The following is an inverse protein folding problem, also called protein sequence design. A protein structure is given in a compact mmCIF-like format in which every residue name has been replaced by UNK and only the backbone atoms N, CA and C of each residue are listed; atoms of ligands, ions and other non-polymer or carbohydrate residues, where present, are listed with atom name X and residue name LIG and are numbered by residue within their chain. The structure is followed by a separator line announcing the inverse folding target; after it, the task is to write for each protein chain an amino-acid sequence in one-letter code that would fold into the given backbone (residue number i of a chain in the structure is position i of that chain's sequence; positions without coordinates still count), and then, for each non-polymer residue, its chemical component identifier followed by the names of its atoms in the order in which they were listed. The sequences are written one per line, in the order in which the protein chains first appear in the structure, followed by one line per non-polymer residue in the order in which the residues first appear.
data_IF_720294455386
#
_entry.id   IF_720294455386
#
_cell.length_a   1.000
_cell.length_b   1.000
_cell.length_c   1.000
_cell.angle_alpha   90.00
_cell.angle_beta   90.00
_cell.angle_gamma   90.00
#
_symmetry.space_group_name_H-M   'P 1'
#
loop_
_entity.id
_entity.type
_entity.pdbx_description
1 polymer ?
#
# COMPACT_ATOMS: atom_id res chain seq x y z
N UNK A 1 22.47 3.04 5.03
CA UNK A 1 20.98 3.34 5.37
C UNK A 1 20.49 4.68 4.66
N UNK A 2 19.05 4.84 4.37
CA UNK A 2 18.76 6.19 3.78
C UNK A 2 18.65 6.82 5.03
N UNK A 3 19.05 8.50 4.43
CA UNK A 3 18.91 9.61 5.42
C UNK A 3 17.57 10.11 5.27
N UNK A 4 16.46 9.76 4.78
CA UNK A 4 15.51 9.87 4.56
C UNK A 4 14.53 8.69 4.57
N UNK A 5 13.00 9.05 4.67
CA UNK A 5 12.35 7.64 3.87
C UNK A 5 11.51 8.10 2.69
N UNK A 6 12.13 9.43 1.99
CA UNK A 6 11.82 9.71 1.16
C UNK A 6 12.75 8.84 -0.30
N UNK A 7 13.98 8.61 0.02
CA UNK A 7 14.97 8.06 -0.63
C UNK A 7 14.64 6.15 -0.42
N UNK A 8 13.55 5.67 0.17
CA UNK A 8 13.28 4.47 0.20
C UNK A 8 12.39 4.14 -1.48
N UNK A 9 13.16 2.91 -1.48
CA UNK A 9 11.91 2.80 -3.10
C UNK A 9 10.68 2.58 -2.89
N UNK A 10 10.68 1.36 -1.56
CA UNK A 10 9.43 0.78 -1.45
C UNK A 10 8.08 2.57 -1.41
N UNK A 11 9.04 3.36 -0.65
CA UNK A 11 7.94 4.59 -0.27
C UNK A 11 7.53 5.03 -1.68
N UNK A 12 8.45 5.23 -2.40
CA UNK A 12 8.42 5.92 -3.48
C UNK A 12 7.20 5.45 -4.26
N UNK A 13 7.48 3.65 -4.14
CA UNK A 13 6.33 3.24 -5.37
C UNK A 13 5.19 3.21 -4.46
N UNK A 14 5.22 3.73 -3.23
CA UNK A 14 4.07 3.59 -2.71
C UNK A 14 3.21 4.81 -2.50
N UNK A 15 3.56 6.03 -3.35
CA UNK A 15 2.71 7.22 -3.61
C UNK A 15 2.00 6.69 -4.63
N UNK A 16 2.90 6.51 -6.03
CA UNK A 16 1.74 6.15 -7.02
C UNK A 16 0.87 5.11 -7.05
N UNK A 17 1.72 4.06 -6.12
CA UNK A 17 -0.07 3.73 -5.92
C UNK A 17 -1.56 4.09 -4.87
N UNK A 18 -0.57 4.95 -3.97
CA UNK A 18 -1.88 5.28 -3.47
C UNK A 18 -2.98 6.48 -4.20
N UNK A 19 -1.96 6.94 -5.37
CA UNK A 19 -2.80 8.38 -6.14
C UNK A 19 -3.49 7.27 -7.19
N UNK A 20 -2.97 6.00 -7.94
CA UNK A 20 -3.78 5.24 -8.50
C UNK A 20 -4.81 4.84 -7.59
N UNK A 21 -4.98 4.38 -6.69
CA UNK A 21 -6.42 4.08 -5.89
C UNK A 21 -7.33 5.02 -6.07
N UNK A 22 -6.87 6.39 -5.63
CA UNK A 22 -8.06 7.47 -5.76
C UNK A 22 -8.27 7.52 -6.68
N UNK A 23 -7.80 8.04 -7.90
CA UNK A 23 -8.24 7.83 -9.44
C UNK A 23 -8.84 6.97 -9.71
N UNK A 24 -8.74 5.58 -10.04
CA UNK A 24 -9.48 4.59 -10.11
C UNK A 24 -10.90 4.34 -9.48
N UNK A 25 -11.05 4.91 -8.30
CA UNK A 25 -11.96 4.68 -7.43
C UNK A 25 -13.06 6.09 -7.05
N UNK A 26 -12.92 7.28 -8.00
CA UNK A 26 -13.29 7.77 -8.51
C UNK A 26 -14.85 7.58 -9.04
N UNK A 27 -14.21 6.66 -10.13
CA UNK A 27 -15.34 5.89 -10.66
C UNK A 27 -16.46 4.93 -10.04
N UNK A 28 -16.50 4.92 -8.73
CA UNK A 28 -16.55 3.32 -8.20
C UNK A 28 -18.27 4.07 -7.24
N UNK A 29 -19.16 3.25 -7.29
CA UNK A 29 -21.00 3.70 -7.11
C UNK A 29 -20.31 4.64 -5.61
N UNK A 30 -21.39 5.37 -5.84
CA UNK A 30 -21.56 6.61 -4.96
C UNK A 30 -22.13 5.87 -3.48
N UNK A 31 -22.90 4.87 -3.32
CA UNK A 31 -23.54 4.17 -2.70
C UNK A 31 -22.11 3.84 -1.58
N UNK A 32 -21.04 3.32 -2.15
CA UNK A 32 -20.00 2.94 -1.38
C UNK A 32 -18.66 3.61 -1.07
N UNK A 33 -18.86 4.74 -1.05
CA UNK A 33 -17.88 5.76 -0.55
C UNK A 33 -17.58 5.50 0.94
N UNK A 34 -18.99 5.45 1.41
CA UNK A 34 -18.39 5.02 2.77
C UNK A 34 -18.18 3.56 3.29
N UNK A 35 -18.01 2.63 2.34
CA UNK A 35 -17.89 1.51 2.27
C UNK A 35 -16.45 0.74 1.91
N UNK A 36 -16.51 0.26 0.75
CA UNK A 36 -15.50 -0.32 0.23
C UNK A 36 -14.30 1.04 -0.44
N UNK A 37 -15.16 1.93 -1.10
CA UNK A 37 -14.02 2.92 -1.52
C UNK A 37 -13.48 3.85 0.01
N UNK A 38 -14.05 3.69 0.93
CA UNK A 38 -13.03 4.61 1.89
C UNK A 38 -12.44 3.40 2.49
N UNK A 39 -12.61 2.00 2.54
CA UNK A 39 -11.68 1.15 3.04
C UNK A 39 -10.35 1.23 2.29
N UNK A 40 -10.70 0.91 1.02
CA UNK A 40 -9.44 0.94 -0.21
C UNK A 40 -9.08 2.21 -0.20
N UNK A 41 -9.31 3.10 0.11
CA UNK A 41 -8.26 4.42 0.04
C UNK A 41 -7.26 4.27 1.37
N UNK A 42 -8.31 4.02 2.27
CA UNK A 42 -7.09 4.24 3.90
C UNK A 42 -6.40 3.07 4.04
N UNK A 43 -6.16 1.87 3.28
CA UNK A 43 -5.60 0.56 3.00
C UNK A 43 -4.05 1.52 1.98
N UNK A 44 -4.73 1.61 0.74
CA UNK A 44 -3.51 2.29 0.14
C UNK A 44 -2.65 3.40 0.81
N UNK A 45 -3.51 4.23 1.39
CA UNK A 45 -2.97 5.45 1.96
C UNK A 45 -2.07 4.79 3.53
N UNK A 46 -2.30 3.99 4.24
CA UNK A 46 -1.77 3.33 4.79
C UNK A 46 0.26 2.49 4.57
N UNK A 47 0.18 2.23 3.51
CA UNK A 47 1.34 1.14 3.34
C UNK A 47 2.66 2.73 2.88
N UNK A 48 2.31 3.35 2.03
CA UNK A 48 3.47 4.98 2.48
C UNK A 48 3.15 5.09 3.90
N UNK A 49 2.52 5.59 4.64
CA UNK A 49 2.12 6.57 5.73
C UNK A 49 3.35 5.08 6.98
N UNK A 50 2.97 3.99 6.87
CA UNK A 50 4.08 2.93 7.91
C UNK A 50 5.50 2.86 7.32
N UNK A 51 5.73 2.64 6.32
CA UNK A 51 6.88 2.82 5.83
C UNK A 51 7.55 4.21 6.32
N UNK A 52 6.70 5.48 6.31
CA UNK A 52 7.49 6.35 6.77
C UNK A 52 7.61 6.70 8.01
N UNK A 53 6.30 6.10 8.78
CA UNK A 53 6.46 6.48 10.66
C UNK A 53 7.86 5.41 10.86
N UNK A 54 7.73 3.86 10.35
CA UNK A 54 8.64 3.33 10.42
C UNK A 54 10.10 3.48 9.92
N UNK A 55 10.60 4.18 9.56
CA UNK A 55 11.57 4.43 9.28
C UNK A 55 12.09 5.64 10.15
N UNK A 56 11.48 6.24 10.64
CA UNK A 56 11.21 7.57 11.81
C UNK A 56 11.55 7.04 12.87
N UNK A 57 12.12 5.96 13.19
CA UNK A 57 11.58 5.08 14.74
C UNK A 57 13.25 4.98 14.40
N UNK A 58 13.41 5.16 15.99
CA UNK A 58 14.84 5.10 16.96
C UNK A 58 15.65 3.42 16.69
N UNK A 59 14.88 2.90 16.49
CA UNK A 59 15.51 1.23 16.58
C UNK A 59 15.01 0.56 15.23
N UNK A 60 15.58 -0.99 15.00
CA UNK A 60 15.47 -1.84 14.09
C UNK A 60 13.65 -3.00 14.00
N UNK A 61 13.45 -3.19 15.45
CA UNK A 61 12.68 -3.45 15.78
C UNK A 61 11.08 -3.18 15.46
N UNK A 62 11.27 -2.12 16.02
CA UNK A 62 10.28 -1.02 15.64
C UNK A 62 9.35 -0.48 14.25
N UNK A 63 10.98 -0.67 13.09
CA UNK A 63 10.84 -0.41 11.68
C UNK A 63 10.14 -1.25 11.30
N UNK A 64 10.39 -2.79 11.81
CA UNK A 64 10.06 -3.73 11.62
C UNK A 64 8.73 -4.20 11.33
N UNK A 65 8.70 -3.44 13.11
CA UNK A 65 7.01 -3.95 13.18
C UNK A 65 6.22 -3.04 11.95
N UNK A 66 6.06 -1.72 11.95
CA UNK A 66 5.90 -0.62 10.87
C UNK A 66 6.02 -1.00 9.12
N UNK A 67 6.86 -1.99 8.85
CA UNK A 67 7.13 -2.57 7.60
C UNK A 67 6.00 -3.70 7.68
N UNK A 68 5.68 -4.55 8.61
CA UNK A 68 4.41 -5.45 8.88
C UNK A 68 3.52 -4.90 8.86
N UNK A 69 3.12 -4.41 9.50
CA UNK A 69 1.64 -3.09 9.36
C UNK A 69 1.53 -2.49 8.11
N UNK A 70 2.44 -2.26 7.07
CA UNK A 70 2.51 -1.66 5.24
C UNK A 70 2.48 -2.64 4.56
N UNK A 71 2.96 -4.18 5.19
CA UNK A 71 2.82 -5.40 4.40
C UNK A 71 0.99 -6.30 4.70
N UNK A 72 0.64 -5.97 6.14
CA UNK A 72 -0.10 -6.57 6.08
C UNK A 72 -1.76 -5.53 5.20
N UNK A 73 -1.31 -3.84 5.08
CA UNK A 73 -2.25 -3.42 4.60
C UNK A 73 -2.09 -3.17 2.94
N UNK A 74 -0.93 -3.67 2.11
CA UNK A 74 -0.80 -3.99 0.72
C UNK A 74 -2.11 -5.08 0.29
N UNK A 75 -2.14 -6.68 1.52
CA UNK A 75 -2.89 -7.48 1.42
C UNK A 75 -4.42 -7.43 1.36
N UNK A 76 -4.44 -6.24 2.28
CA UNK A 76 -5.70 -5.50 2.52
C UNK A 76 -6.08 -5.39 1.31
N UNK A 77 -5.25 -3.85 0.64
CA UNK A 77 -5.66 -3.74 -0.59
C UNK A 77 -6.04 -4.59 -2.03
N UNK A 78 -5.16 -5.33 -1.70
CA UNK A 78 -4.88 -6.44 -2.75
C UNK A 78 -6.86 -7.41 -2.46
N UNK A 79 -6.58 -7.41 -1.58
CA UNK A 79 -8.36 -7.51 -1.26
C UNK A 79 -9.54 -7.15 -1.70
N UNK A 80 -9.06 -5.99 -1.45
CA UNK A 80 -10.47 -4.53 -1.53
C UNK A 80 -10.57 -4.77 -3.61
N UNK A 81 -8.95 -4.68 -4.02
CA UNK A 81 -8.92 -4.85 -5.62
C UNK A 81 -9.37 -5.63 -6.12
N UNK A 82 -9.35 -7.00 -5.84
CA UNK A 82 -9.94 -7.75 -6.00
C UNK A 82 -11.73 -8.28 -6.06
N UNK A 83 -12.28 -7.47 -4.75
CA UNK A 83 -13.93 -7.03 -4.25
C UNK A 83 -14.37 -6.47 -5.17
N UNK A 84 -13.55 -4.90 -6.07
CA UNK A 84 -13.98 -4.28 -6.80
C UNK A 84 -13.88 -4.95 -8.01
N UNK A 85 -13.19 -5.48 -8.52
CA UNK A 85 -13.16 -6.20 -9.89
C UNK A 85 -14.18 -7.16 -10.03
N UNK A 86 -14.32 -8.41 -9.09
CA UNK A 86 -15.51 -9.08 -8.73
C UNK A 86 -16.78 -8.11 -8.88
N UNK A 87 -17.24 -7.26 -8.11
CA UNK A 87 -18.58 -6.27 -8.42
C UNK A 87 -18.25 -5.50 -9.93
N UNK A 88 -17.70 -5.40 -10.49
CA UNK A 88 -17.20 -4.81 -11.38
C UNK A 88 -17.52 -3.05 -11.06
N UNK A 89 -16.72 -2.88 -10.65
CA UNK A 89 -16.74 -1.40 -9.98
C UNK A 89 -15.34 -0.78 -10.96
N UNK A 90 -15.59 -0.09 -11.56
CA UNK A 90 -14.71 0.64 -12.31
C UNK A 90 -14.35 0.51 -13.53
N UNK A 91 -12.87 0.86 -14.30
CA UNK A 91 -12.10 0.34 -14.73
C UNK A 91 -11.28 -1.02 -14.50
N UNK A 92 -11.39 -2.15 -15.46
CA UNK A 92 -10.84 -3.26 -15.18
C UNK A 92 -9.41 -3.01 -15.12
N UNK A 93 -9.33 -2.49 -16.19
CA UNK A 93 -7.73 -2.15 -16.73
C UNK A 93 -7.37 -1.58 -15.74
N UNK A 94 -7.52 -0.26 -15.03
CA UNK A 94 -6.90 0.24 -13.85
C UNK A 94 -6.90 -0.51 -12.70
N UNK A 95 -7.53 -1.41 -12.90
CA UNK A 95 -7.52 -2.17 -11.41
C UNK A 95 -6.60 -3.37 -11.51
N UNK A 96 -6.49 -3.44 -12.53
CA UNK A 96 -5.37 -4.82 -13.01
C UNK A 96 -3.55 -4.70 -12.71
N UNK A 97 -3.25 -3.41 -13.19
CA UNK A 97 -2.29 -2.02 -13.25
C UNK A 97 -2.21 -1.66 -11.38
N UNK A 98 -3.26 -1.53 -10.59
CA UNK A 98 -3.10 -1.19 -9.33
C UNK A 98 -2.76 -2.34 -8.64
N UNK A 99 -3.60 -3.70 -8.96
CA UNK A 99 -3.48 -4.90 -8.17
C UNK A 99 -1.69 -5.81 -8.44
N UNK A 100 -1.47 -5.31 -9.85
CA UNK A 100 0.15 -5.42 -10.12
C UNK A 100 1.45 -4.89 -9.01
N UNK A 101 1.21 -3.03 -9.28
CA UNK A 101 1.74 -2.64 -8.50
C UNK A 101 1.84 -2.55 -7.17
N UNK A 102 0.78 -3.08 -6.39
CA UNK A 102 0.15 -3.57 -4.84
C UNK A 102 1.27 -4.81 -4.50
N UNK A 103 0.90 -5.52 -5.67
CA UNK A 103 1.74 -6.97 -5.66
C UNK A 103 3.40 -6.71 -5.37
N UNK A 104 4.04 -5.98 -6.66
CA UNK A 104 5.60 -5.46 -6.42
C UNK A 104 5.46 -4.72 -4.74
N UNK A 105 5.03 -3.69 -4.61
CA UNK A 105 5.43 -3.08 -3.15
C UNK A 105 5.39 -4.20 -2.30
N UNK A 106 4.40 -4.66 -2.01
CA UNK A 106 3.97 -5.43 -1.18
C UNK A 106 5.37 -6.68 -1.32
N UNK A 107 5.91 -7.08 -2.37
CA UNK A 107 7.08 -7.61 -2.45
C UNK A 107 8.37 -7.30 -2.02
N UNK A 108 8.29 -5.93 -2.65
CA UNK A 108 9.68 -5.04 -1.85
C UNK A 108 9.58 -4.78 -0.41
N UNK A 109 8.21 -4.76 0.55
CA UNK A 109 8.31 -4.77 1.73
C UNK A 109 8.97 -5.80 2.29
N UNK A 110 8.65 -6.91 2.06
CA UNK A 110 8.53 -8.06 2.27
C UNK A 110 10.67 -8.56 1.79
N UNK A 111 11.08 -7.88 1.26
CA UNK A 111 12.54 -7.98 0.89
C UNK A 111 13.18 -6.82 1.88
N UNK A 112 12.70 -5.26 2.11
CA UNK A 112 12.91 -4.69 3.14
C UNK A 112 12.85 -5.22 4.76
N UNK A 113 12.09 -6.05 4.83
CA UNK A 113 11.80 -6.99 6.29
C UNK A 113 13.05 -7.76 6.35
N UNK A 114 13.20 -8.77 5.32
CA UNK A 114 14.31 -9.52 4.86
C UNK A 114 15.49 -9.33 4.96
N UNK A 115 16.11 -8.01 4.82
CA UNK A 115 17.02 -7.43 4.95
C UNK A 115 17.30 -6.60 5.93
N UNK A 116 16.78 -6.71 7.00
CA UNK A 116 16.90 -5.97 8.57
C UNK A 116 17.59 -7.19 8.96
N UNK A 117 18.65 -6.01 9.36
CA UNK A 117 19.37 -7.53 10.15
C UNK A 117 18.70 -7.89 11.76
N UNK A 118 19.64 -9.38 12.03
CA UNK A 118 18.98 -9.27 12.88
C UNK A 118 19.62 -8.61 14.89
N UNK A 119 19.96 -7.86 14.80
CA UNK A 119 21.27 -6.87 15.03
C UNK A 119 20.32 -6.24 16.20
#
# INVERSE_FOLDING_TARGET
MAKSYRELLVWQKGIPLSVLVYQLSKAFPREDLYGLTSQMRRAAVSIPSNIAEGAGRLNTPEYRQFLGIARGSSFELQTHLTIARELGFGDAAQIVVAEGLCNEVGKMIFGAIAGLSEN
#
